data_IF_824422996524
#
_entry.id   IF_824422996524
#
_cell.length_a   1.000
_cell.length_b   1.000
_cell.length_c   1.000
_cell.angle_alpha   90.00
_cell.angle_beta   90.00
_cell.angle_gamma   90.00
#
_symmetry.space_group_name_H-M   'P 1'
#
loop_
_entity.id
_entity.type
_entity.pdbx_description
1 polymer ?
#
# COMPACT_ATOMS: atom_id res chain seq x y z
N UNK A 1 -7.09 3.32 -18.21
CA UNK A 1 -7.17 4.07 -16.92
C UNK A 1 -7.25 2.66 -15.89
N UNK A 2 -6.60 3.30 -14.76
CA UNK A 2 -6.55 1.76 -13.66
C UNK A 2 -7.73 2.47 -12.39
N UNK A 3 -8.33 1.70 -11.97
CA UNK A 3 -9.03 1.43 -11.08
C UNK A 3 -8.84 1.62 -10.06
N UNK A 4 -9.25 2.94 -8.58
CA UNK A 4 -8.22 2.70 -7.36
C UNK A 4 -8.85 0.71 -7.15
N UNK A 5 -8.39 0.30 -6.31
CA UNK A 5 -8.39 -1.47 -6.02
C UNK A 5 -7.88 -1.80 -4.28
N UNK A 6 -6.97 -1.04 -3.88
CA UNK A 6 -6.61 -1.12 -2.68
C UNK A 6 -6.26 0.04 -1.75
N UNK A 7 -6.23 0.33 -0.61
CA UNK A 7 -5.73 2.02 0.07
C UNK A 7 -5.21 1.22 1.08
N UNK A 8 -4.11 1.87 1.52
CA UNK A 8 -3.46 1.55 3.03
C UNK A 8 -3.20 3.27 3.53
N UNK A 9 -3.94 3.05 4.72
CA UNK A 9 -3.80 3.98 5.63
C UNK A 9 -2.54 3.74 6.46
N UNK A 10 -1.44 4.59 6.54
CA UNK A 10 -0.63 4.57 7.61
C UNK A 10 -0.43 5.53 8.42
N UNK A 11 -0.20 5.30 9.87
CA UNK A 11 -0.44 6.24 10.86
C UNK A 11 -0.07 5.99 12.26
N UNK A 12 0.00 6.72 13.06
CA UNK A 12 0.14 6.14 14.59
C UNK A 12 -1.07 5.31 15.09
N UNK A 13 -0.85 4.09 15.95
CA UNK A 13 -2.16 3.48 16.60
C UNK A 13 -2.80 4.61 17.53
N UNK A 14 -4.18 4.65 17.62
CA UNK A 14 -5.27 4.97 19.01
C UNK A 14 -4.89 4.08 19.75
N UNK A 15 -4.11 4.12 20.84
CA UNK A 15 -4.06 3.01 21.97
C UNK A 15 -5.64 3.34 22.89
N UNK A 16 -6.27 3.90 22.89
CA UNK A 16 -7.77 4.49 23.72
C UNK A 16 -9.05 3.37 22.90
N UNK A 17 -8.59 3.91 21.20
CA UNK A 17 -10.11 3.76 20.72
C UNK A 17 -9.99 2.15 19.76
N UNK A 18 -8.65 1.78 19.69
CA UNK A 18 -8.42 0.76 18.92
C UNK A 18 -8.22 1.46 17.59
N UNK A 19 -7.86 2.99 17.00
CA UNK A 19 -8.08 3.79 15.98
C UNK A 19 -6.77 3.77 15.10
N UNK A 20 -6.76 4.89 14.35
CA UNK A 20 -5.65 5.13 13.64
C UNK A 20 -5.43 6.72 13.85
N UNK A 21 -4.48 7.24 13.90
CA UNK A 21 -3.98 8.54 13.49
C UNK A 21 -3.30 8.88 12.27
N UNK A 22 -3.84 8.67 10.62
CA UNK A 22 -3.61 8.76 9.56
C UNK A 22 -2.72 9.44 9.74
N UNK A 23 -1.67 9.65 8.90
CA UNK A 23 -0.65 10.95 8.00
C UNK A 23 -0.32 10.41 6.71
N UNK A 24 -0.55 9.39 6.32
CA UNK A 24 -0.28 9.28 4.63
C UNK A 24 -1.24 8.08 4.16
N UNK A 25 -1.50 8.15 2.48
CA UNK A 25 -2.20 7.17 2.00
C UNK A 25 -1.74 6.47 0.82
N UNK A 26 -1.34 5.08 0.90
CA UNK A 26 -1.24 4.39 -0.78
C UNK A 26 -2.58 3.97 -1.48
N UNK A 27 -2.72 4.67 -2.40
CA UNK A 27 -3.74 4.26 -3.62
C UNK A 27 -3.10 3.09 -4.40
N UNK A 28 -3.37 1.75 -4.22
CA UNK A 28 -2.92 1.14 -5.71
C UNK A 28 -3.85 1.61 -6.62
N UNK A 29 -3.55 1.23 -7.88
CA UNK A 29 -4.44 1.33 -8.96
C UNK A 29 -3.57 -0.13 -9.91
N UNK A 30 -5.06 -1.04 -10.32
CA UNK A 30 -4.35 -1.62 -10.84
C UNK A 30 -5.27 -2.11 -12.45
N UNK A 31 -4.81 -2.29 -13.47
CA UNK A 31 -4.74 -2.61 -14.65
C UNK A 31 -3.88 -3.34 -15.47
N UNK A 32 -3.54 -3.15 -16.32
CA UNK A 32 -2.82 -3.59 -17.63
C UNK A 32 -0.89 -3.18 -17.18
N UNK A 33 -1.02 -1.99 -16.22
CA UNK A 33 0.32 -1.73 -15.81
C UNK A 33 -0.22 -1.20 -14.02
N UNK A 34 0.14 -2.07 -12.78
CA UNK A 34 -0.01 -1.35 -11.62
C UNK A 34 0.89 -0.22 -11.28
N UNK A 35 -0.10 0.26 -10.24
CA UNK A 35 1.19 1.90 -9.20
C UNK A 35 0.41 1.95 -8.04
N UNK A 36 1.58 1.88 -7.09
CA UNK A 36 1.39 2.95 -6.02
C UNK A 36 1.16 4.33 -5.68
N UNK A 37 0.35 5.09 -5.77
CA UNK A 37 0.54 6.46 -5.19
C UNK A 37 0.55 6.92 -3.73
N UNK A 38 1.34 6.89 -3.13
CA UNK A 38 1.85 7.87 -1.69
C UNK A 38 1.64 8.69 -1.87
N UNK A 39 0.59 9.31 -1.09
CA UNK A 39 -0.09 10.88 -0.92
C UNK A 39 0.03 11.18 1.13
N UNK A 40 0.06 12.32 1.22
CA UNK A 40 -0.22 12.64 3.02
C UNK A 40 -1.81 12.85 3.17
N UNK A 41 -1.92 12.33 4.31
CA UNK A 41 -3.05 12.91 4.52
C UNK A 41 -3.38 14.04 5.16
N UNK A 42 -3.87 15.72 4.97
CA UNK A 42 -4.14 16.49 5.38
C UNK A 42 -5.66 16.31 6.63
N UNK A 43 -5.22 16.71 7.88
CA UNK A 43 -6.19 16.61 8.64
C UNK A 43 -7.28 18.05 8.84
N UNK A 44 -6.96 18.89 8.58
CA UNK A 44 -7.57 20.12 8.40
C UNK A 44 -7.47 21.05 7.49
N UNK A 45 -8.37 21.55 7.08
CA UNK A 45 -8.50 22.54 5.80
C UNK A 45 -7.23 23.61 6.09
N UNK A 46 -7.01 24.36 7.15
CA UNK A 46 -5.70 24.85 7.44
C UNK A 46 -4.40 24.33 7.89
N UNK A 47 -4.26 22.90 7.67
CA UNK A 47 -3.06 21.91 7.63
C UNK A 47 -2.07 22.92 6.26
N UNK A 48 -1.15 24.24 6.49
CA UNK A 48 -0.45 24.28 5.68
C UNK A 48 0.01 23.16 4.45
N UNK A 49 -0.35 23.07 3.25
CA UNK A 49 0.63 21.98 2.22
C UNK A 49 2.22 22.61 2.78
N UNK A 50 2.40 21.35 3.23
CA UNK A 50 4.34 21.74 3.23
C UNK A 50 4.07 21.47 2.09
N UNK A 51 5.14 23.01 1.44
CA UNK A 51 5.76 23.32 0.05
C UNK A 51 6.53 22.21 -0.54
N UNK A 52 7.06 20.91 0.40
CA UNK A 52 7.03 19.88 -0.19
C UNK A 52 5.95 18.64 0.03
N UNK A 53 5.02 18.47 -0.35
CA UNK A 53 3.99 17.14 -0.45
C UNK A 53 4.00 16.89 -1.98
N UNK A 54 5.56 16.14 -2.05
CA UNK A 54 5.69 15.30 -2.79
C UNK A 54 4.97 13.45 -3.32
N UNK A 55 4.40 13.79 -4.23
CA UNK A 55 3.26 12.27 -4.55
C UNK A 55 4.41 11.60 -4.58
N UNK A 56 4.21 10.26 -4.39
CA UNK A 56 5.46 9.51 -5.05
C UNK A 56 4.96 8.38 -5.88
N UNK A 57 5.32 8.11 -6.76
CA UNK A 57 4.39 6.85 -7.56
C UNK A 57 5.69 5.58 -7.74
N UNK A 58 5.18 4.78 -7.11
CA UNK A 58 5.76 3.09 -7.97
C UNK A 58 4.88 2.33 -8.98
N UNK A 59 5.61 1.70 -9.81
CA UNK A 59 5.27 0.78 -10.54
C UNK A 59 5.43 -0.49 -9.71
N UNK A 60 4.96 -0.56 -8.98
CA UNK A 60 5.88 -2.48 -7.99
C UNK A 60 6.16 -3.59 -8.42
N UNK A 61 6.57 -4.83 -8.36
CA UNK A 61 6.42 -6.03 -9.11
C UNK A 61 4.93 -6.42 -8.51
N UNK A 62 4.98 -7.49 -9.42
CA UNK A 62 3.36 -8.46 -9.46
C UNK A 62 3.37 -9.04 -8.41
N UNK A 63 4.24 -9.82 -8.04
CA UNK A 63 4.68 -10.82 -7.46
C UNK A 63 5.06 -10.55 -6.06
N UNK A 64 5.38 -9.31 -5.70
CA UNK A 64 5.60 -8.61 -4.45
C UNK A 64 4.99 -7.52 -4.06
N UNK A 65 3.46 -7.26 -4.50
CA UNK A 65 2.91 -5.67 -4.49
C UNK A 65 3.00 -5.13 -3.37
N UNK A 66 2.55 -5.79 -2.26
CA UNK A 66 2.57 -5.51 -0.44
C UNK A 66 3.34 -5.09 -0.13
N UNK A 67 4.62 -6.18 -0.22
CA UNK A 67 5.84 -5.65 0.35
C UNK A 67 6.18 -4.58 -0.17
N UNK A 68 5.96 -4.18 -1.72
CA UNK A 68 6.83 -3.08 -1.64
C UNK A 68 5.95 -1.53 -1.89
N UNK A 69 4.66 -2.11 -1.35
CA UNK A 69 4.23 -0.47 -0.39
C UNK A 69 4.82 -0.91 1.02
N UNK A 70 4.98 -1.91 1.62
CA UNK A 70 5.41 -1.20 3.03
C UNK A 70 6.83 -0.85 2.78
N UNK A 71 7.98 -1.48 1.79
CA UNK A 71 9.18 -0.66 1.32
C UNK A 71 8.69 1.16 1.26
N UNK A 72 7.75 1.29 0.28
CA UNK A 72 7.52 2.46 0.68
C UNK A 72 7.67 3.18 1.56
N UNK A 73 6.46 2.80 2.51
CA UNK A 73 6.28 3.00 3.83
C UNK A 73 7.15 3.25 4.87
N UNK A 74 8.20 2.13 4.35
CA UNK A 74 9.85 2.46 5.42
C UNK A 74 10.78 3.87 4.70
N UNK A 75 11.01 4.01 3.51
CA UNK A 75 11.63 5.04 2.67
C UNK A 75 11.01 6.43 2.97
N UNK A 76 9.95 6.17 2.62
CA UNK A 76 9.09 7.73 2.56
C UNK A 76 8.33 8.08 3.33
N UNK A 77 7.71 6.95 4.16
CA UNK A 77 6.53 7.82 5.43
C UNK A 77 7.91 8.00 6.54
N UNK A 78 8.36 6.74 7.24
CA UNK A 78 9.33 6.26 8.51
C UNK A 78 10.80 7.34 8.33
N UNK A 79 11.39 7.41 6.89
CA UNK A 79 12.93 7.40 6.57
C UNK A 79 13.77 7.26 7.29
N UNK A 80 13.43 5.55 7.30
CA UNK A 80 14.32 5.11 8.08
C UNK A 80 16.00 5.12 7.35
N UNK A 81 16.86 5.27 8.11
CA UNK A 81 18.41 5.80 7.90
C UNK A 81 18.80 5.13 7.43
N UNK A 82 18.63 3.95 7.41
CA UNK A 82 19.36 2.26 6.60
C UNK A 82 18.28 2.21 6.08
N UNK A 83 17.61 1.98 5.42
CA UNK A 83 16.57 1.84 4.25
C UNK A 83 16.92 2.81 3.29
N UNK A 84 16.76 4.46 3.62
CA UNK A 84 17.07 5.23 2.58
C UNK A 84 18.54 5.15 1.74
N UNK A 85 19.33 4.91 3.46
CA UNK A 85 20.90 4.71 2.37
C UNK A 85 21.00 3.47 1.57
N UNK A 86 20.10 2.92 1.63
CA UNK A 86 20.40 1.15 0.40
C UNK A 86 19.74 1.76 -0.26
N UNK A 87 18.45 2.54 -0.77
CA UNK A 87 18.16 3.07 -1.43
C UNK A 87 18.60 3.99 -2.59
N UNK A 88 19.23 4.73 -1.71
CA UNK A 88 19.87 5.97 -2.51
C UNK A 88 21.08 5.16 -3.28
N UNK A 89 21.53 3.81 -2.46
CA UNK A 89 22.70 3.26 -3.06
C UNK A 89 22.10 2.19 -4.90
N UNK A 90 21.02 1.60 -4.52
CA UNK A 90 20.53 0.60 -5.20
C UNK A 90 19.63 1.40 -6.44
N UNK A 91 18.56 2.59 -5.95
CA UNK A 91 17.60 2.76 -7.13
C UNK A 91 19.07 3.56 -8.30
N UNK A 92 18.46 3.49 -9.30
CA UNK A 92 19.72 3.95 -10.54
C UNK A 92 18.54 5.28 -10.76
N UNK A 93 17.26 5.08 -10.82
CA UNK A 93 16.98 6.77 -10.72
C UNK A 93 16.68 7.11 -9.45
N UNK A 94 17.43 8.40 -8.91
CA UNK A 94 17.22 9.22 -7.31
C UNK A 94 16.22 9.91 -7.38
N UNK A 95 16.40 11.13 -8.47
CA UNK A 95 15.64 12.34 -8.74
C UNK A 95 14.32 12.31 -9.25
N UNK A 96 13.77 11.28 -9.20
CA UNK A 96 12.53 11.07 -9.62
C UNK A 96 11.35 10.69 -8.70
N UNK A 97 10.43 11.72 -8.59
CA UNK A 97 9.11 10.99 -7.54
C UNK A 97 8.60 9.64 -7.92
N UNK A 98 8.69 8.68 -9.24
CA UNK A 98 8.05 7.80 -9.82
C UNK A 98 9.67 6.96 -9.76
N UNK A 99 9.34 5.70 -9.73
CA UNK A 99 10.29 4.28 -9.56
C UNK A 99 9.33 3.54 -10.38
N UNK A 100 10.09 2.99 -11.33
CA UNK A 100 9.61 1.35 -11.65
C UNK A 100 10.92 0.45 -11.26
N UNK A 101 9.93 -0.69 -10.32
CA UNK A 101 10.66 -1.41 -9.60
C UNK A 101 11.74 -2.70 -10.45
N UNK A 102 10.73 -2.94 -11.68
CA UNK A 102 11.45 -4.20 -12.47
C UNK A 102 13.01 -3.35 -13.53
N UNK A 103 13.16 -1.80 -13.26
CA UNK A 103 13.95 -1.80 -14.48
C UNK A 103 15.15 -0.65 -13.40
N UNK A 104 14.53 0.26 -12.25
CA UNK A 104 15.01 0.88 -11.50
C UNK A 104 16.34 0.08 -10.26
N UNK A 105 15.85 -1.12 -10.07
CA UNK A 105 16.50 -1.83 -9.16
C UNK A 105 17.03 -3.42 -9.63
N UNK A 106 18.03 -3.94 -9.20
CA UNK A 106 18.02 -5.35 -9.73
C UNK A 106 17.40 -5.89 -8.61
N UNK A 107 16.73 -7.14 -9.08
CA UNK A 107 15.92 -8.28 -7.93
C UNK A 107 16.71 -8.50 -6.62
N UNK A 108 18.07 -8.57 -6.64
CA UNK A 108 18.93 -9.21 -5.72
C UNK A 108 18.84 -8.34 -4.42
N UNK A 109 19.38 -6.98 -5.31
CA UNK A 109 18.92 -5.23 -4.44
C UNK A 109 17.39 -5.01 -3.74
N UNK A 110 16.45 -5.14 -4.80
CA UNK A 110 15.76 -5.33 -3.85
C UNK A 110 14.75 -5.86 -3.33
N UNK A 111 15.43 -7.29 -3.36
CA UNK A 111 14.94 -8.57 -2.24
C UNK A 111 15.80 -7.74 -0.75
N UNK A 112 16.50 -7.95 -1.06
CA UNK A 112 17.92 -7.31 -0.15
C UNK A 112 16.71 -5.85 1.27
N UNK A 113 16.43 -5.35 -0.02
CA UNK A 113 15.79 -4.03 0.48
C UNK A 113 14.15 -4.56 1.40
N UNK A 114 13.78 -5.15 0.89
CA UNK A 114 12.11 -6.04 1.64
C UNK A 114 12.43 -6.64 2.73
N UNK A 115 13.68 -7.30 2.79
CA UNK A 115 14.23 -7.77 4.27
C UNK A 115 14.72 -7.57 5.09
N UNK A 116 15.27 -5.82 5.19
CA UNK A 116 15.87 -4.87 5.59
C UNK A 116 15.04 -4.29 6.14
N UNK A 117 13.80 -4.08 5.18
CA UNK A 117 12.41 -3.33 5.65
C UNK A 117 11.53 -4.22 6.87
N UNK A 118 11.36 -5.54 6.34
CA UNK A 118 10.62 -5.92 7.89
C UNK A 118 11.24 -6.28 9.09
N UNK A 119 12.29 -6.26 9.20
CA UNK A 119 13.12 -6.47 10.08
C UNK A 119 12.98 -5.09 11.03
N UNK A 120 13.02 -3.59 10.14
CA UNK A 120 12.86 -2.25 10.65
C UNK A 120 11.79 -2.05 10.61
N UNK A 121 10.43 -2.38 10.06
CA UNK A 121 9.30 -1.88 10.43
C UNK A 121 8.70 -1.66 12.09
N UNK A 122 9.32 -3.22 12.55
CA UNK A 122 8.39 -4.02 14.06
C UNK A 122 9.29 -2.55 15.03
N UNK A 123 10.39 -1.56 14.78
CA UNK A 123 10.61 -0.96 15.63
C UNK A 123 10.05 0.75 15.79
N UNK A 124 9.56 0.71 14.89
CA UNK A 124 8.29 2.40 14.62
C UNK A 124 7.42 1.68 15.47
N UNK A 125 6.52 2.83 16.22
CA UNK A 125 4.91 2.68 16.74
C UNK A 125 4.16 3.19 15.42
N UNK A 126 4.17 1.98 14.35
CA UNK A 126 3.29 2.57 13.36
C UNK A 126 2.05 1.62 13.20
N UNK A 127 0.65 1.88 12.56
CA UNK A 127 0.13 1.08 12.56
C UNK A 127 -0.51 1.23 10.57
N UNK A 128 -1.22 -0.05 10.68
CA UNK A 128 -1.41 -0.06 8.95
C UNK A 128 -2.57 -0.90 8.64
N UNK A 129 -3.33 0.19 8.12
CA UNK A 129 -4.84 -0.13 8.05
C UNK A 129 -4.86 -0.64 6.20
N UNK A 130 -5.12 -1.65 6.01
CA UNK A 130 -5.14 -2.56 4.38
C UNK A 130 -6.73 -2.69 4.06
N UNK A 131 -7.22 -1.88 2.96
CA UNK A 131 -8.58 -1.82 2.73
C UNK A 131 -8.81 -2.66 1.16
N UNK A 132 -9.03 -3.54 0.72
CA UNK A 132 -8.94 -4.30 -0.27
C UNK A 132 -10.31 -4.39 -0.88
N UNK A 133 -10.14 -4.02 -2.53
CA UNK A 133 -11.27 -4.66 -3.10
C UNK A 133 -11.57 -5.95 -3.47
N UNK A 134 -12.45 -7.14 -3.87
CA UNK A 134 -12.44 -8.10 -3.93
C UNK A 134 -11.70 -8.63 -5.23
N UNK A 135 -11.46 -8.06 -6.37
CA UNK A 135 -11.02 -8.38 -7.17
C UNK A 135 -9.26 -8.08 -7.49
N UNK A 136 -9.08 -7.45 -6.51
CA UNK A 136 -7.23 -6.52 -6.02
C UNK A 136 -6.24 -7.90 -6.22
N UNK A 137 -5.36 -7.99 -6.85
CA UNK A 137 -4.31 -9.15 -6.74
C UNK A 137 -3.72 -8.61 -5.89
N UNK A 138 -3.52 -8.10 -4.70
CA UNK A 138 -2.95 -8.16 -3.67
C UNK A 138 -4.05 -8.37 -2.21
N UNK A 139 -5.07 -9.31 -2.33
CA UNK A 139 -5.89 -9.98 -1.58
C UNK A 139 -5.03 -10.98 -1.56
N UNK A 140 -4.49 -11.63 -2.76
CA UNK A 140 -3.65 -12.74 -2.29
C UNK A 140 -2.08 -12.45 -1.80
N UNK A 141 -1.92 -11.63 -1.45
CA UNK A 141 -0.35 -11.23 -0.85
C UNK A 141 -0.68 -11.02 1.03
N UNK A 142 -1.73 -10.68 1.40
CA UNK A 142 -2.41 -10.19 2.93
C UNK A 142 -1.83 -10.89 3.73
N UNK A 143 -0.94 -12.11 3.57
CA UNK A 143 -1.00 -13.34 4.52
C UNK A 143 0.84 -12.81 4.86
N UNK A 144 1.20 -11.50 3.63
CA UNK A 144 2.59 -11.50 4.07
C UNK A 144 2.55 -10.31 4.93
N UNK A 145 1.76 -9.60 5.43
CA UNK A 145 1.44 -8.80 6.53
C UNK A 145 2.13 -9.72 8.08
N UNK A 146 1.78 -11.09 8.19
CA UNK A 146 2.06 -11.47 9.52
C UNK A 146 3.39 -11.43 9.70
N UNK A 147 4.51 -11.58 9.06
CA UNK A 147 5.70 -11.47 9.03
C UNK A 147 6.69 -9.92 9.23
N UNK A 148 5.41 -9.13 9.36
CA UNK A 148 6.46 -7.70 9.53
C UNK A 148 5.55 -7.02 11.24
N UNK A 149 5.68 -7.83 12.03
CA UNK A 149 5.34 -7.72 13.29
C UNK A 149 5.12 -6.24 13.59
N UNK A 150 3.99 -5.89 12.65
CA UNK A 150 3.33 -4.39 12.64
C UNK A 150 2.12 -4.09 13.64
N UNK A 151 1.39 -3.49 14.05
CA UNK A 151 0.25 -3.61 14.12
C UNK A 151 -0.63 -3.03 12.83
N UNK A 152 -1.46 -4.19 12.24
CA UNK A 152 -2.13 -3.60 10.91
C UNK A 152 -3.54 -4.51 11.59
N UNK A 153 -4.69 -3.87 10.24
CA UNK A 153 -5.59 -4.36 10.24
C UNK A 153 -6.21 -4.63 9.06
N UNK A 154 -6.83 -5.16 8.36
CA UNK A 154 -7.25 -5.72 6.81
C UNK A 154 -8.20 -6.02 6.59
N UNK A 155 -8.76 -4.98 5.85
CA UNK A 155 -10.51 -4.39 6.10
C UNK A 155 -10.81 -5.11 4.25
N UNK A 156 -11.57 -6.16 4.29
CA UNK A 156 -12.46 -6.70 2.93
C UNK A 156 -13.53 -6.51 2.81
N UNK A 157 -14.25 -6.56 1.60
CA UNK A 157 -15.76 -5.92 1.44
C UNK A 157 -16.13 -7.51 1.57
N UNK A 158 -17.67 -7.28 2.65
CA UNK A 158 -18.53 -7.99 3.62
C UNK A 158 -19.43 -8.45 2.70
N UNK A 159 -19.70 -7.36 1.46
CA UNK A 159 -20.97 -7.29 0.45
C UNK A 159 -20.33 -6.68 -0.77
N UNK A 160 -20.96 -7.05 -1.92
CA UNK A 160 -20.85 -6.41 -3.29
C UNK A 160 -22.25 -6.09 -3.95
N UNK A 161 -22.40 -5.00 -4.57
CA UNK A 161 -23.68 -4.70 -5.32
C UNK A 161 -22.92 -3.84 -6.65
N UNK A 162 -23.05 -4.87 -7.90
CA UNK A 162 -22.16 -4.47 -9.25
C UNK A 162 -23.81 -4.13 -9.91
N UNK A 163 -23.46 -2.93 -11.07
CA UNK A 163 -23.98 -2.68 -12.32
C UNK A 163 -23.54 -3.54 -13.41
N UNK A 164 -24.53 -4.39 -14.14
CA UNK A 164 -24.60 -4.94 -15.08
C UNK A 164 -24.01 -4.12 -16.20
N UNK A 165 -22.66 -3.85 -16.38
CA UNK A 165 -22.37 -2.84 -16.95
C UNK A 165 -22.43 -3.43 -18.58
N UNK A 166 -22.31 -4.83 -19.07
CA UNK A 166 -22.31 -5.65 -20.21
C UNK A 166 -23.63 -6.01 -20.81
N UNK A 167 -24.87 -5.81 -19.66
CA UNK A 167 -25.96 -6.17 -20.31
C UNK A 167 -26.75 -4.77 -20.09
N UNK A 168 -27.60 -4.70 -19.02
CA UNK A 168 -29.21 -3.77 -19.47
C UNK A 168 -28.75 -2.49 -18.71
N UNK A 169 -27.31 -2.53 -18.06
CA UNK A 169 -27.32 -1.56 -17.03
C UNK A 169 -27.90 -1.35 -15.79
N UNK A 170 -28.75 -2.41 -15.32
CA UNK A 170 -29.52 -2.51 -14.13
C UNK A 170 -28.37 -3.03 -13.27
N UNK A 171 -28.72 -2.54 -11.77
CA UNK A 171 -27.73 -2.90 -10.31
C UNK A 171 -29.10 -4.10 -10.25
N UNK A 172 -27.53 -5.00 -9.97
CA UNK A 172 -27.74 -5.79 -9.07
C UNK A 172 -28.34 -6.20 -8.09
N UNK A 173 -28.60 -7.45 -6.98
CA UNK A 173 -28.58 -7.68 -5.78
C UNK A 173 -27.42 -7.89 -5.13
N UNK A 174 -26.85 -7.25 -3.88
CA UNK A 174 -26.33 -7.47 -2.86
C UNK A 174 -25.69 -9.18 -2.99
N UNK A 175 -24.57 -9.41 -2.91
CA UNK A 175 -23.78 -10.54 -2.99
C UNK A 175 -22.89 -10.22 -1.41
N UNK A 176 -23.19 -11.16 -0.44
CA UNK A 176 -22.47 -11.87 0.46
C UNK A 176 -21.20 -12.33 0.30
N UNK A 177 -20.17 -12.04 1.21
CA UNK A 177 -19.17 -12.89 0.58
C UNK A 177 -18.35 -13.19 2.10
N UNK A 178 -18.18 -14.46 2.47
CA UNK A 178 -17.40 -15.02 2.99
C UNK A 178 -15.76 -15.69 2.67
N UNK A 179 -15.24 -14.75 3.00
CA UNK A 179 -13.85 -14.56 2.76
C UNK A 179 -13.11 -16.06 2.99
N UNK A 180 -13.79 -16.77 4.48
CA UNK A 180 -12.73 -17.76 5.16
C UNK A 180 -13.41 -19.29 4.54
N UNK A 181 -14.52 -19.19 3.77
CA UNK A 181 -14.72 -20.06 2.66
C UNK A 181 -14.16 -20.16 1.12
N UNK A 182 -13.55 -19.09 0.71
CA UNK A 182 -12.63 -19.07 -0.50
C UNK A 182 -11.25 -19.67 -0.13
N UNK A 183 -11.00 -20.52 -0.21
CA UNK A 183 -9.53 -20.98 -0.51
C UNK A 183 -9.37 -20.69 -1.83
N UNK A 184 -8.64 -19.64 -1.76
CA UNK A 184 -7.57 -19.08 -3.72
C UNK A 184 -6.31 -19.92 -3.99
#
# INVERSE_FOLDING_TARGET
>A
MGSANAFIMVGRPDPLHNGIYPTHCLILHENDKPWWVLTPIFRFPDECKPENCKIIVWIPTVEHMLEDALLMIGIYVLKDKELVSLAMRFFKNKEENRIWLYNDIDRKNLKKLREVCKRILPRYNVKIVVAITLDSTILRQVEVLKEYEVECEVCIARFRRDRDYWGDGKLGEFKEYDIWEKKW
#
